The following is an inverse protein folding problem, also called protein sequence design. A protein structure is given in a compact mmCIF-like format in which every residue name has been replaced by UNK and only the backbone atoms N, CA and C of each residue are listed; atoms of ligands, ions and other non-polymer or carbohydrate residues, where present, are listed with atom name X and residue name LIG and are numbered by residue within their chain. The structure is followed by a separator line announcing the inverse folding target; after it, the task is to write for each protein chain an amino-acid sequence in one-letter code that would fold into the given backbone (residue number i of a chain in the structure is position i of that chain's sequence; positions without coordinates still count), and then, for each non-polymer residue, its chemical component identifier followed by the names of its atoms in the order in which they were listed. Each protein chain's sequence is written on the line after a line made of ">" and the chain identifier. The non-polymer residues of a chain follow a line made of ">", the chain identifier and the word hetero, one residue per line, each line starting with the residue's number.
data_IF_315545960563
#
_entry.id   IF_315545960563
#
_cell.length_a   1.000
_cell.length_b   1.000
_cell.length_c   1.000
_cell.angle_alpha   90.00
_cell.angle_beta   90.00
_cell.angle_gamma   90.00
#
_symmetry.space_group_name_H-M   'P 1'
#
loop_
_entity.id
_entity.type
_entity.pdbx_description
1 polymer ?
#
# COMPACT_ATOMS: atom_id res chain seq x y z
N UNK A 1 27.84 6.34 -38.44
CA UNK A 1 27.99 6.62 -36.77
C UNK A 1 27.33 6.62 -35.79
N UNK A 2 27.59 5.99 -34.64
CA UNK A 2 26.98 6.42 -33.01
C UNK A 2 26.01 6.49 -32.84
N UNK A 3 25.18 5.73 -32.22
CA UNK A 3 24.58 5.48 -31.37
C UNK A 3 23.73 6.86 -30.20
N UNK A 4 22.54 6.73 -30.38
CA UNK A 4 21.69 7.42 -29.36
C UNK A 4 21.38 5.94 -28.21
N UNK A 5 22.20 6.03 -27.31
CA UNK A 5 21.96 4.85 -25.92
C UNK A 5 21.05 5.98 -25.41
N UNK A 6 19.20 5.57 -25.09
CA UNK A 6 18.76 5.20 -23.80
C UNK A 6 18.98 4.11 -22.66
N UNK A 7 20.18 4.81 -22.30
CA UNK A 7 20.38 4.15 -20.86
C UNK A 7 19.17 4.59 -19.50
N UNK A 8 18.39 3.41 -19.22
CA UNK A 8 17.51 3.31 -18.24
C UNK A 8 16.08 3.90 -18.17
N UNK A 9 15.48 3.54 -18.78
CA UNK A 9 13.98 3.21 -18.28
C UNK A 9 14.07 2.18 -16.93
N UNK A 10 13.52 3.12 -16.47
CA UNK A 10 12.92 2.38 -15.09
C UNK A 10 11.83 1.59 -15.22
N UNK A 11 11.82 0.56 -15.19
CA UNK A 11 10.70 -0.74 -15.32
C UNK A 11 11.03 -0.84 -13.91
N UNK A 12 9.78 -0.23 -13.13
CA UNK A 12 8.99 -0.39 -11.89
C UNK A 12 8.44 -2.06 -12.30
N UNK A 13 8.98 -2.97 -12.40
CA UNK A 13 8.31 -4.12 -12.42
C UNK A 13 7.21 -4.60 -11.66
N UNK A 14 6.24 -3.45 -11.42
CA UNK A 14 5.05 -3.65 -10.50
C UNK A 14 4.73 -5.00 -10.73
N UNK A 15 4.43 -5.70 -9.24
CA UNK A 15 3.78 -6.94 -9.77
C UNK A 15 2.16 -7.28 -10.32
N UNK A 16 2.41 -7.77 -11.53
CA UNK A 16 1.29 -7.87 -12.26
C UNK A 16 0.49 -8.99 -11.65
N UNK A 17 -0.36 -8.70 -10.86
CA UNK A 17 -1.72 -9.54 -9.89
C UNK A 17 -2.31 -9.48 -11.27
N UNK A 18 -2.37 -11.15 -11.00
CA UNK A 18 -2.94 -11.90 -12.27
C UNK A 18 -3.95 -11.98 -13.14
N UNK A 19 -3.86 -10.72 -14.13
CA UNK A 19 -4.56 -10.01 -15.03
C UNK A 19 -4.22 -11.24 -16.27
N UNK A 20 -4.66 -11.34 -16.93
CA UNK A 20 -4.40 -12.31 -18.07
C UNK A 20 -4.71 -10.78 -19.06
N UNK A 21 -3.13 -10.28 -18.92
CA UNK A 21 -3.22 -8.73 -19.81
C UNK A 21 -2.58 -9.20 -21.00
N UNK A 22 -3.64 -9.27 -22.25
CA UNK A 22 -3.87 -9.34 -23.54
C UNK A 22 -2.92 -8.16 -23.96
N UNK A 23 -1.91 -8.34 -25.11
CA UNK A 23 -1.85 -7.14 -25.40
C UNK A 23 -2.42 -7.07 -27.45
N UNK A 24 -3.14 -6.17 -27.82
CA UNK A 24 -3.75 -6.39 -29.04
C UNK A 24 -2.59 -6.31 -29.62
N UNK A 25 -2.82 -6.28 -31.26
CA UNK A 25 -2.65 -6.28 -32.29
C UNK A 25 -1.98 -4.88 -32.74
N UNK A 26 -1.23 -4.41 -33.38
CA UNK A 26 -0.97 -2.65 -33.84
C UNK A 26 -1.73 -2.22 -34.30
N UNK A 27 -2.41 -0.76 -34.40
CA UNK A 27 -3.47 -0.19 -34.79
C UNK A 27 -2.83 0.42 -36.23
N UNK A 28 -3.32 -0.11 -37.19
CA UNK A 28 -2.92 0.46 -38.46
C UNK A 28 -3.40 1.76 -39.66
N UNK A 29 -4.88 2.05 -39.34
CA UNK A 29 -5.36 2.84 -39.72
C UNK A 29 -6.68 3.67 -38.88
N UNK A 30 -6.84 5.23 -38.99
CA UNK A 30 -8.07 5.93 -38.64
C UNK A 30 -9.25 4.90 -38.05
N UNK A 31 -9.38 3.81 -39.17
CA UNK A 31 -10.87 3.52 -39.16
C UNK A 31 -10.96 2.03 -38.32
N UNK A 32 -9.94 1.33 -37.95
CA UNK A 32 -9.76 0.83 -36.74
C UNK A 32 -9.78 1.15 -35.25
N UNK A 33 -9.22 2.24 -35.23
CA UNK A 33 -9.33 2.97 -34.52
C UNK A 33 -10.84 3.25 -33.91
N UNK A 34 -11.53 3.45 -34.72
CA UNK A 34 -13.19 3.83 -34.49
C UNK A 34 -13.79 2.83 -34.27
N UNK A 35 -13.72 1.40 -35.06
CA UNK A 35 -14.11 0.44 -34.49
C UNK A 35 -13.83 -0.07 -33.51
N UNK A 36 -12.59 0.34 -32.57
CA UNK A 36 -12.36 -0.38 -31.33
C UNK A 36 -12.94 0.68 -30.23
N UNK A 37 -13.46 1.59 -30.78
CA UNK A 37 -14.14 2.44 -29.96
C UNK A 37 -15.81 2.24 -29.79
N UNK A 38 -16.25 1.85 -30.74
CA UNK A 38 -17.06 1.38 -31.31
C UNK A 38 -17.63 -0.19 -30.56
N UNK A 39 -16.51 -0.56 -30.04
CA UNK A 39 -17.06 -2.30 -29.19
C UNK A 39 -17.83 -1.93 -28.18
N UNK A 40 -18.72 -2.88 -27.71
CA UNK A 40 -19.65 -2.80 -26.45
C UNK A 40 -18.83 -3.39 -25.34
N UNK A 41 -18.24 -2.71 -24.94
CA UNK A 41 -17.65 -2.92 -23.79
C UNK A 41 -18.06 -1.98 -22.36
N UNK A 42 -18.17 -3.15 -21.06
CA UNK A 42 -18.39 -2.91 -20.34
C UNK A 42 -18.19 -1.13 -19.34
N UNK A 43 -18.27 -0.14 -19.05
CA UNK A 43 -18.30 1.00 -18.59
C UNK A 43 -17.80 0.54 -17.03
N UNK A 44 -16.26 1.10 -16.86
CA UNK A 44 -16.16 1.21 -15.12
C UNK A 44 -16.89 1.47 -14.46
N UNK A 45 -18.11 2.40 -14.55
CA UNK A 45 -18.95 2.58 -13.59
C UNK A 45 -20.29 1.54 -13.98
N UNK A 46 -20.42 0.80 -14.32
CA UNK A 46 -20.81 0.11 -14.19
C UNK A 46 -20.37 -1.33 -13.63
N UNK A 47 -19.26 -1.27 -13.52
CA UNK A 47 -18.73 -2.30 -11.97
C UNK A 47 -18.68 -1.52 -10.63
N UNK A 48 -19.27 -0.29 -10.64
CA UNK A 48 -19.27 0.03 -9.24
C UNK A 48 -20.97 -0.01 -8.43
N UNK A 49 -21.40 -0.88 -8.81
CA UNK A 49 -22.49 -1.02 -8.23
C UNK A 49 -22.96 -0.80 -6.52
N UNK A 50 -23.59 -0.52 -5.69
CA UNK A 50 -23.55 0.13 -4.49
C UNK A 50 -23.89 -1.54 -3.55
N UNK A 51 -23.20 -1.67 -2.71
CA UNK A 51 -23.17 -2.49 -1.61
C UNK A 51 -23.47 -1.77 -0.72
N UNK A 52 -24.13 -2.03 0.42
CA UNK A 52 -25.26 -1.07 1.55
C UNK A 52 -23.85 -1.49 2.61
N UNK A 53 -23.00 -1.35 2.95
CA UNK A 53 -22.12 -1.21 4.30
C UNK A 53 -22.57 0.14 4.75
N UNK A 54 -23.32 0.54 5.97
CA UNK A 54 -23.85 1.15 6.76
C UNK A 54 -22.82 1.22 7.90
N UNK A 55 -21.98 2.18 8.12
CA UNK A 55 -20.82 2.37 9.24
C UNK A 55 -22.11 3.27 10.39
N UNK A 56 -22.06 2.11 11.41
CA UNK A 56 -23.01 2.76 13.03
C UNK A 56 -21.97 3.65 14.11
N UNK A 57 -23.19 4.42 14.49
CA UNK A 57 -22.22 5.30 15.71
C UNK A 57 -21.41 4.74 16.21
N UNK A 58 -21.29 3.36 16.89
CA UNK A 58 -20.75 3.03 17.43
C UNK A 58 -19.45 2.28 16.88
N UNK A 59 -19.90 2.02 15.62
CA UNK A 59 -18.16 1.56 14.90
C UNK A 59 -17.76 2.84 14.65
N UNK A 60 -18.19 4.20 14.12
CA UNK A 60 -17.12 5.39 14.30
C UNK A 60 -16.79 5.84 15.49
N UNK A 61 -17.76 5.95 16.65
CA UNK A 61 -16.84 5.88 17.68
C UNK A 61 -15.82 5.13 18.34
N UNK A 62 -15.32 4.12 18.68
CA UNK A 62 -14.63 2.80 17.86
C UNK A 62 -13.56 3.16 17.48
N UNK A 63 -13.35 3.77 16.05
CA UNK A 63 -12.62 4.26 15.41
C UNK A 63 -12.08 4.82 15.51
N UNK A 64 -13.01 6.23 16.38
CA UNK A 64 -12.17 7.57 16.67
C UNK A 64 -11.01 7.38 17.74
N UNK A 65 -11.64 6.77 19.12
CA UNK A 65 -10.66 6.45 19.93
C UNK A 65 -9.67 5.72 19.74
N UNK A 66 -9.73 4.54 18.48
CA UNK A 66 -8.31 3.76 18.21
C UNK A 66 -7.39 4.75 17.39
N UNK A 67 -7.73 5.52 17.02
CA UNK A 67 -6.96 6.49 16.19
C UNK A 67 -6.69 7.91 16.85
N UNK A 68 -6.94 7.98 17.94
CA UNK A 68 -6.59 9.15 19.03
C UNK A 68 -6.77 10.72 18.33
N UNK A 69 -8.29 10.56 17.80
CA UNK A 69 -8.78 11.94 17.03
C UNK A 69 -9.60 12.22 18.52
N UNK A 70 -9.96 13.45 18.80
CA UNK A 70 -10.47 14.16 19.72
C UNK A 70 -12.07 14.09 19.63
N UNK A 71 -12.36 13.80 20.41
CA UNK A 71 -14.46 13.51 20.53
C UNK A 71 -15.36 14.88 19.89
N UNK A 72 -14.57 16.29 19.90
CA UNK A 72 -14.97 17.52 20.09
C UNK A 72 -15.15 17.15 18.48
N UNK A 73 -14.40 17.35 17.81
CA UNK A 73 -14.49 16.94 16.12
C UNK A 73 -15.64 15.98 15.79
N UNK A 74 -16.16 15.15 16.43
CA UNK A 74 -17.05 14.34 16.21
C UNK A 74 -18.36 14.74 16.08
N UNK A 75 -18.75 15.70 16.86
CA UNK A 75 -19.86 15.77 17.53
C UNK A 75 -20.75 16.96 16.36
N UNK A 76 -19.83 17.65 15.58
CA UNK A 76 -20.06 18.37 14.47
C UNK A 76 -20.19 18.20 13.61
N UNK A 77 -19.65 17.49 12.73
CA UNK A 77 -19.51 16.33 11.58
C UNK A 77 -19.49 15.01 11.54
N UNK A 78 -20.60 14.63 12.70
CA UNK A 78 -20.27 12.66 12.46
C UNK A 78 -21.13 12.42 11.57
N UNK A 79 -22.54 12.99 10.94
CA UNK A 79 -23.36 12.10 9.44
C UNK A 79 -22.17 12.49 8.11
N UNK A 80 -21.61 13.24 8.40
CA UNK A 80 -20.24 13.60 7.30
C UNK A 80 -19.29 12.20 7.39
N UNK A 81 -18.80 12.07 8.16
CA UNK A 81 -17.59 11.29 8.46
C UNK A 81 -18.46 9.46 8.86
N UNK A 82 -19.28 9.15 9.06
CA UNK A 82 -20.09 8.18 8.52
C UNK A 82 -20.56 7.58 7.04
N UNK A 83 -21.12 9.09 6.56
CA UNK A 83 -21.04 8.72 5.12
C UNK A 83 -20.21 8.89 4.26
N UNK A 84 -18.72 9.89 4.51
CA UNK A 84 -17.88 9.10 3.46
C UNK A 84 -17.46 7.82 4.01
N UNK A 85 -17.33 7.63 5.18
CA UNK A 85 -17.04 6.16 5.86
C UNK A 85 -17.67 5.12 4.93
N UNK A 86 -19.17 4.70 4.86
CA UNK A 86 -19.47 3.81 4.23
C UNK A 86 -19.40 4.51 2.54
N UNK A 87 -19.03 4.81 2.27
CA UNK A 87 -18.89 5.07 0.90
C UNK A 87 -17.33 4.43 0.37
N UNK A 88 -16.51 4.74 1.26
CA UNK A 88 -15.13 4.04 0.99
C UNK A 88 -15.43 2.89 1.48
N UNK A 89 -15.74 1.88 2.22
CA UNK A 89 -15.91 0.97 2.77
C UNK A 89 -16.79 0.10 1.37
N UNK A 90 -18.02 0.87 1.25
CA UNK A 90 -18.29 -0.22 0.02
C UNK A 90 -17.70 -0.25 -1.51
N UNK A 91 -17.14 1.28 -1.22
CA UNK A 91 -16.03 0.88 -2.70
C UNK A 91 -14.98 -0.25 -2.20
N UNK A 92 -14.38 -0.24 -1.15
CA UNK A 92 -13.40 -1.24 -0.61
C UNK A 92 -14.07 -2.88 -0.52
N UNK A 93 -15.24 -2.92 -0.12
CA UNK A 93 -15.85 -4.02 -0.18
C UNK A 93 -16.18 -4.92 -1.26
N UNK A 94 -16.00 -4.47 -2.46
CA UNK A 94 -15.69 -4.69 -4.32
C UNK A 94 -14.83 -5.61 -4.35
N UNK A 95 -13.75 -5.70 -3.28
CA UNK A 95 -12.56 -6.29 -3.65
C UNK A 95 -12.67 -7.72 -2.98
N UNK A 96 -13.83 -8.11 -2.01
CA UNK A 96 -14.22 -9.65 -1.71
C UNK A 96 -14.83 -10.65 -2.73
N UNK A 97 -15.13 -9.91 -3.82
CA UNK A 97 -15.75 -10.53 -5.30
C UNK A 97 -14.58 -10.69 -6.05
N UNK A 98 -13.89 -10.19 -5.82
CA UNK A 98 -12.54 -10.48 -6.76
C UNK A 98 -11.78 -12.30 -6.27
N UNK A 99 -11.76 -12.94 -7.40
CA UNK A 99 -11.26 -14.19 -6.83
C UNK A 99 -9.66 -13.72 -7.04
N UNK A 100 -9.16 -14.23 -6.10
CA UNK A 100 -7.90 -14.07 -6.21
C UNK A 100 -7.43 -15.49 -6.01
N UNK A 101 -6.14 -15.20 -7.29
CA UNK A 101 -6.11 -16.22 -8.46
C UNK A 101 -5.02 -17.58 -7.35
N UNK A 102 -5.42 -18.58 -7.57
CA UNK A 102 -5.44 -20.24 -7.01
C UNK A 102 -3.77 -19.96 -6.05
N UNK A 103 -4.40 -19.62 -4.59
CA UNK A 103 -2.57 -20.15 -3.93
C UNK A 103 -2.03 -21.11 -3.80
N UNK A 104 -2.53 -22.35 -4.14
CA UNK A 104 -1.82 -23.41 -4.07
C UNK A 104 -0.35 -23.34 -4.92
N UNK A 105 -0.28 -22.72 -6.13
CA UNK A 105 0.98 -22.32 -7.06
C UNK A 105 1.79 -20.84 -6.54
N UNK A 106 1.43 -20.49 -5.72
CA UNK A 106 2.17 -19.16 -5.00
C UNK A 106 2.78 -19.15 -3.87
N UNK A 107 3.58 -19.91 -3.34
CA UNK A 107 3.96 -19.77 -2.17
C UNK A 107 4.81 -18.18 -1.28
N UNK A 108 4.33 -17.18 -2.44
CA UNK A 108 4.39 -15.85 -1.83
C UNK A 108 3.74 -15.23 -1.79
N UNK A 109 2.32 -15.79 -0.89
CA UNK A 109 1.13 -15.02 -0.86
C UNK A 109 1.72 -14.10 1.13
N UNK A 110 2.43 -13.93 0.98
CA UNK A 110 3.25 -12.82 2.10
C UNK A 110 3.50 -11.64 1.56
N UNK A 111 2.56 -10.22 0.51
CA UNK A 111 2.80 -9.22 -0.19
C UNK A 111 3.90 -8.62 0.48
N UNK A 112 5.23 -8.81 0.07
CA UNK A 112 6.10 -7.76 -0.41
C UNK A 112 6.22 -7.90 -1.61
N UNK A 113 6.16 -6.55 -1.76
CA UNK A 113 6.32 -5.62 -3.06
C UNK A 113 7.69 -6.44 -4.20
N UNK A 114 8.55 -6.14 -3.01
CA UNK A 114 9.82 -7.12 -3.39
C UNK A 114 9.58 -8.52 -2.85
N UNK A 115 9.87 -9.45 -4.23
CA UNK A 115 10.35 -11.00 -4.83
C UNK A 115 11.50 -10.93 -3.44
N UNK A 116 11.52 -11.89 -2.62
CA UNK A 116 12.38 -12.39 -1.17
C UNK A 116 13.13 -13.57 -2.00
N UNK A 117 13.07 -13.98 -3.34
CA UNK A 117 13.62 -14.85 -3.84
C UNK A 117 15.17 -14.58 -4.32
N UNK A 118 15.17 -13.41 -4.17
CA UNK A 118 17.34 -12.76 -4.27
C UNK A 118 17.51 -12.55 -2.65
N UNK A 119 16.57 -12.60 -1.79
CA UNK A 119 17.57 -12.10 -0.53
C UNK A 119 17.82 -13.71 -0.20
N UNK A 120 19.07 -14.05 -0.25
CA UNK A 120 20.08 -15.21 0.28
C UNK A 120 19.41 -15.48 1.61
N UNK A 121 19.24 -16.46 2.31
CA UNK A 121 19.00 -17.03 3.49
C UNK A 121 19.98 -16.85 4.04
N UNK A 122 19.52 -16.43 5.47
CA UNK A 122 20.23 -16.37 6.64
C UNK A 122 20.91 -17.47 7.13
N UNK A 123 21.94 -17.17 6.89
CA UNK A 123 23.08 -19.14 7.23
C UNK A 123 22.89 -18.49 9.15
N UNK A 124 23.51 -19.86 9.39
CA UNK A 124 24.03 -19.45 10.86
C UNK A 124 25.77 -19.01 11.24
N UNK A 125 26.07 -18.91 9.94
CA UNK A 125 27.68 -18.90 9.63
C UNK A 125 27.52 -16.77 9.82
N UNK A 126 26.53 -16.24 9.00
CA UNK A 126 25.90 -15.19 8.62
C UNK A 126 25.46 -14.29 9.76
N UNK A 127 24.74 -15.03 10.59
CA UNK A 127 24.28 -14.43 11.78
C UNK A 127 25.27 -14.20 12.96
N UNK A 128 26.12 -15.40 13.02
CA UNK A 128 27.34 -15.12 13.93
C UNK A 128 28.40 -14.37 13.58
N UNK A 129 28.50 -14.37 12.06
CA UNK A 129 29.52 -12.66 11.73
C UNK A 129 28.57 -11.43 12.16
N UNK A 130 27.10 -11.36 11.92
CA UNK A 130 26.79 -10.01 12.33
C UNK A 130 26.88 -10.06 13.62
N UNK A 131 26.36 -11.09 14.30
CA UNK A 131 26.24 -10.63 16.17
C UNK A 131 27.58 -10.16 16.36
N UNK A 132 28.98 -10.85 16.07
CA UNK A 132 30.25 -10.72 16.06
C UNK A 132 30.61 -9.01 16.07
N UNK A 133 29.91 -8.60 14.85
CA UNK A 133 30.57 -6.99 14.04
C UNK A 133 29.11 -5.75 14.67
N UNK A 134 28.59 -6.50 15.64
CA UNK A 134 27.59 -5.55 15.94
C UNK A 134 27.96 -4.72 17.26
N UNK A 135 28.44 -3.25 16.95
CA UNK A 135 28.58 -2.19 17.52
C UNK A 135 27.62 -0.98 17.28
N UNK A 136 27.61 -0.11 18.83
CA UNK A 136 26.23 1.17 18.92
C UNK A 136 27.02 2.09 17.43
N UNK A 137 26.46 2.31 16.98
CA UNK A 137 26.27 3.42 15.93
C UNK A 137 25.93 5.22 16.26
N UNK A 138 26.88 5.59 16.47
CA UNK A 138 26.63 6.86 16.57
C UNK A 138 25.29 7.78 16.05
N UNK A 139 25.16 7.44 14.49
CA UNK A 139 24.37 7.82 13.58
C UNK A 139 22.73 7.71 14.11
N UNK A 140 22.64 6.12 14.63
CA UNK A 140 21.34 5.85 15.40
C UNK A 140 21.22 6.46 16.74
N UNK A 141 21.80 7.19 17.38
CA UNK A 141 21.86 7.64 18.19
C UNK A 141 21.77 6.16 19.62
N UNK A 142 22.66 5.22 19.08
CA UNK A 142 22.78 4.12 19.81
C UNK A 142 24.00 4.10 21.09
N UNK A 143 24.98 5.19 20.93
CA UNK A 143 25.73 5.05 22.07
C UNK A 143 25.25 6.23 23.39
N UNK A 144 25.21 5.81 24.49
CA UNK A 144 24.62 6.21 25.54
C UNK A 144 25.34 7.72 25.84
N UNK A 145 24.25 9.26 26.20
CA UNK A 145 24.95 9.95 26.71
C UNK A 145 25.49 10.74 25.02
N UNK A 146 25.09 10.72 23.92
CA UNK A 146 25.19 10.96 22.62
C UNK A 146 24.18 12.18 22.10
N UNK A 147 23.24 12.24 22.46
CA UNK A 147 22.31 12.77 22.03
C UNK A 147 20.79 12.88 23.63
N UNK A 148 20.12 14.10 23.31
CA UNK A 148 19.22 14.28 24.35
C UNK A 148 17.76 13.45 23.83
N UNK A 149 17.69 12.55 24.38
CA UNK A 149 16.12 12.17 24.11
C UNK A 149 14.58 12.80 24.13
N UNK A 150 14.69 13.83 24.88
CA UNK A 150 13.75 14.63 25.71
C UNK A 150 13.69 16.18 24.55
N UNK A 151 14.93 16.45 23.72
CA UNK A 151 15.33 17.45 23.49
C UNK A 151 14.43 18.20 22.21
N UNK A 152 13.50 16.75 21.55
CA UNK A 152 12.15 17.13 20.73
C UNK A 152 10.65 17.08 21.44
N UNK A 153 10.68 16.95 22.74
CA UNK A 153 9.47 17.04 23.25
C UNK A 153 9.22 18.31 23.30
N UNK A 154 7.80 18.75 23.22
CA UNK A 154 7.18 20.38 23.42
C UNK A 154 7.06 20.60 25.49
N UNK A 155 7.13 19.38 26.15
CA UNK A 155 7.11 19.25 27.68
C UNK A 155 8.05 18.71 27.92
N UNK A 156 9.18 18.53 28.90
CA UNK A 156 9.67 17.72 29.66
C UNK A 156 9.95 18.31 31.09
N UNK A 157 9.78 17.33 32.52
CA UNK A 157 10.00 18.10 33.08
C UNK A 157 11.01 16.29 33.96
N UNK A 158 12.25 16.56 34.70
CA UNK A 158 12.62 15.49 35.79
C UNK A 158 13.33 14.52 34.78
N UNK A 159 12.78 14.19 33.31
CA UNK A 159 13.33 13.20 32.30
C UNK A 159 12.73 12.64 31.84
N UNK A 160 11.40 13.57 32.08
CA UNK A 160 10.47 12.97 31.36
C UNK A 160 9.22 13.41 30.43
N UNK A 161 8.54 13.42 28.98
CA UNK A 161 7.72 14.09 28.54
C UNK A 161 6.31 13.78 28.86
#
# INVERSE_FOLDING_TARGET
>A
MLRISCKKCFLSTSKRFNSSIRIGGKIESPEQLHEFFKSTTWSTQSLLEKESIDVTDEMLEKLVNLSGFTKKSLIEDKSLYQKSLSDQLNFIAKLKKIEVGNPENNSDFITRLVDDKHIPDYTYNSLNEEIKNLKPQLSKGEIEDSWNPLSLSKLHEGGFT
#
